data_IF_139048401028
#
_entry.id   IF_139048401028
#
_cell.length_a   1.000
_cell.length_b   1.000
_cell.length_c   1.000
_cell.angle_alpha   90.00
_cell.angle_beta   90.00
_cell.angle_gamma   90.00
#
_symmetry.space_group_name_H-M   'P 1'
#
loop_
_entity.id
_entity.type
_entity.pdbx_description
1 polymer ?
#
# COMPACT_ATOMS: atom_id res chain seq x y z
N UNK A 1 -17.71 -6.00 30.11
CA UNK A 1 -18.04 -5.43 29.03
C UNK A 1 -20.05 -6.96 28.61
N UNK A 2 -21.11 -6.51 28.85
CA UNK A 2 -21.58 -7.71 28.72
C UNK A 2 -22.00 -8.66 27.12
N UNK A 3 -21.42 -7.79 26.01
CA UNK A 3 -21.25 -8.00 24.64
C UNK A 3 -19.46 -9.41 24.86
N UNK A 4 -18.57 -8.77 25.59
CA UNK A 4 -17.61 -9.84 25.83
C UNK A 4 -18.07 -11.02 26.44
N UNK A 5 -19.07 -11.01 27.47
CA UNK A 5 -19.10 -12.44 28.18
C UNK A 5 -20.00 -13.27 27.66
N UNK A 6 -21.22 -12.53 26.59
CA UNK A 6 -22.05 -12.99 25.65
C UNK A 6 -22.09 -13.56 24.43
N UNK A 7 -21.07 -13.26 23.91
CA UNK A 7 -20.72 -13.38 22.31
C UNK A 7 -19.30 -13.75 22.52
N UNK A 8 -18.61 -13.26 23.42
CA UNK A 8 -16.64 -13.33 23.33
C UNK A 8 -16.03 -12.50 22.30
N UNK A 9 -15.14 -12.83 22.21
CA UNK A 9 -14.15 -11.65 21.94
C UNK A 9 -13.39 -12.30 20.51
N UNK A 10 -14.03 -12.29 19.20
CA UNK A 10 -13.89 -12.96 18.28
C UNK A 10 -12.81 -12.14 17.46
N UNK A 11 -11.40 -12.52 17.64
CA UNK A 11 -10.60 -11.88 17.11
C UNK A 11 -10.16 -13.16 15.91
N UNK A 12 -11.14 -13.61 15.23
CA UNK A 12 -11.46 -14.24 14.16
C UNK A 12 -10.67 -12.93 12.84
N UNK A 13 -9.83 -13.38 11.97
CA UNK A 13 -9.62 -12.51 11.12
C UNK A 13 -10.42 -13.05 9.82
N UNK A 14 -11.10 -14.08 9.99
CA UNK A 14 -12.48 -14.60 9.10
C UNK A 14 -13.87 -14.45 9.33
N UNK A 15 -14.12 -13.82 10.06
CA UNK A 15 -15.38 -13.44 10.91
C UNK A 15 -15.60 -11.61 10.47
N UNK A 16 -16.07 -11.29 9.41
CA UNK A 16 -16.42 -9.89 9.28
C UNK A 16 -17.71 -9.50 10.00
N UNK A 17 -17.99 -8.59 10.63
CA UNK A 17 -19.14 -8.18 11.52
C UNK A 17 -19.99 -8.01 10.29
N UNK A 18 -21.13 -8.37 10.50
CA UNK A 18 -22.21 -7.83 10.33
C UNK A 18 -22.43 -6.56 9.94
N UNK A 19 -23.72 -5.72 9.79
CA UNK A 19 -24.41 -4.57 9.88
C UNK A 19 -24.56 -4.35 11.23
N UNK A 20 -25.55 -5.88 11.74
CA UNK A 20 -26.16 -5.64 13.13
C UNK A 20 -24.96 -5.76 13.97
N UNK A 21 -23.88 -6.35 14.18
CA UNK A 21 -23.07 -6.70 14.51
C UNK A 21 -22.32 -5.62 15.27
N UNK A 22 -21.77 -4.18 13.87
CA UNK A 22 -21.57 -3.03 14.12
C UNK A 22 -22.03 -2.35 14.48
N UNK A 23 -23.47 -1.90 14.11
CA UNK A 23 -24.45 -1.27 15.09
C UNK A 23 -24.32 -1.93 17.04
N UNK A 24 -24.59 -2.70 17.14
CA UNK A 24 -24.66 -3.37 18.54
C UNK A 24 -23.57 -2.89 19.24
N UNK A 25 -22.34 -3.05 18.83
CA UNK A 25 -21.16 -2.86 19.15
C UNK A 25 -20.98 -1.24 19.44
N UNK A 26 -21.25 -0.59 18.62
CA UNK A 26 -21.12 1.25 18.77
C UNK A 26 -22.07 1.80 19.85
N UNK A 27 -23.46 0.61 20.03
CA UNK A 27 -24.46 1.07 21.16
C UNK A 27 -24.19 0.37 22.48
N UNK A 28 -23.23 -0.63 22.49
CA UNK A 28 -23.42 -1.61 23.82
C UNK A 28 -21.95 -0.97 24.58
N UNK A 29 -20.47 -0.59 23.93
CA UNK A 29 -19.29 -0.03 24.49
C UNK A 29 -19.68 1.69 24.34
N UNK A 30 -19.87 2.00 25.60
CA UNK A 30 -20.27 3.19 25.87
C UNK A 30 -18.24 3.99 26.26
N UNK A 31 -17.71 2.89 26.58
CA UNK A 31 -16.28 3.47 26.85
C UNK A 31 -15.32 3.28 25.90
N UNK A 32 -16.37 3.11 24.60
CA UNK A 32 -15.57 3.00 23.49
C UNK A 32 -14.32 1.89 22.74
N UNK A 33 -14.67 1.17 23.86
CA UNK A 33 -13.03 0.01 24.02
C UNK A 33 -12.91 -1.28 22.98
N UNK A 34 -14.37 -0.59 22.23
CA UNK A 34 -14.55 -1.61 21.20
C UNK A 34 -14.19 -0.96 19.64
N UNK A 35 -13.87 -0.91 18.82
CA UNK A 35 -13.97 -0.24 17.32
C UNK A 35 -14.02 -1.05 16.59
N UNK A 36 -14.94 -0.56 15.47
CA UNK A 36 -14.84 -0.83 14.28
C UNK A 36 -14.04 -0.08 13.49
N UNK A 37 -13.01 -1.12 12.83
CA UNK A 37 -11.99 -0.58 11.76
C UNK A 37 -12.47 -0.96 10.37
N UNK A 38 -12.65 0.34 9.64
CA UNK A 38 -13.35 0.76 8.67
C UNK A 38 -14.72 0.73 8.14
N UNK A 39 -15.04 1.79 7.19
CA UNK A 39 -16.29 2.13 7.13
C UNK A 39 -17.09 2.06 5.32
N UNK A 40 -17.73 1.73 5.08
CA UNK A 40 -18.41 1.62 3.60
C UNK A 40 -19.03 2.91 3.50
N UNK A 41 -18.12 3.50 2.79
CA UNK A 41 -18.62 4.56 1.90
C UNK A 41 -18.38 4.50 0.20
N UNK A 42 -19.78 5.26 -0.47
CA UNK A 42 -19.82 5.30 -1.62
C UNK A 42 -18.60 6.33 -2.40
N UNK A 43 -18.66 6.23 -3.62
CA UNK A 43 -17.68 7.29 -4.58
C UNK A 43 -17.89 8.34 -4.08
N UNK A 44 -19.03 8.98 -4.14
CA UNK A 44 -19.71 10.35 -3.76
C UNK A 44 -18.76 10.84 -2.17
N UNK A 45 -19.02 10.03 -1.10
CA UNK A 45 -18.97 10.44 0.23
C UNK A 45 -17.34 10.92 -0.08
N UNK A 46 -16.96 9.86 -0.43
CA UNK A 46 -14.91 10.10 -0.47
C UNK A 46 -14.84 11.55 -1.33
N UNK A 47 -15.23 11.42 -2.30
CA UNK A 47 -14.43 12.52 -3.23
C UNK A 47 -15.53 13.84 -2.72
N UNK A 48 -16.41 14.11 -2.09
CA UNK A 48 -16.51 15.31 -0.66
C UNK A 48 -15.65 15.74 0.18
N UNK A 49 -14.90 14.38 0.48
CA UNK A 49 -13.68 15.04 1.52
C UNK A 49 -12.49 14.89 0.85
N UNK A 50 -12.39 14.31 -0.84
CA UNK A 50 -10.99 15.18 -1.39
C UNK A 50 -11.19 16.20 -1.70
N UNK A 51 -12.55 16.97 -2.00
CA UNK A 51 -12.86 18.33 -3.02
C UNK A 51 -12.40 18.68 -1.50
N UNK A 52 -12.46 18.95 -0.01
CA UNK A 52 -12.16 20.01 0.76
C UNK A 52 -10.49 20.48 0.64
N UNK A 53 -10.06 19.45 -0.04
CA UNK A 53 -8.66 20.24 -0.44
C UNK A 53 -8.04 20.13 -1.51
N UNK A 54 -9.36 20.17 -2.48
CA UNK A 54 -8.62 21.23 -3.79
C UNK A 54 -7.76 21.74 -3.77
N UNK A 55 -7.83 23.42 -3.06
CA UNK A 55 -7.30 24.63 -3.48
C UNK A 55 -5.66 23.87 -3.07
N UNK A 56 -5.41 23.51 -2.41
CA UNK A 56 -3.74 22.66 -1.88
C UNK A 56 -3.51 21.87 -2.71
N UNK A 57 -4.14 20.62 -3.76
CA UNK A 57 -3.71 20.30 -4.84
C UNK A 57 -3.35 21.24 -6.29
N UNK A 58 -4.12 22.10 -5.94
CA UNK A 58 -3.69 23.30 -7.51
C UNK A 58 -2.32 24.19 -7.13
N UNK A 59 -2.32 24.20 -5.62
CA UNK A 59 -0.78 24.59 -5.49
C UNK A 59 0.52 23.95 -4.95
N UNK A 60 0.16 22.51 -4.88
CA UNK A 60 0.77 22.01 -4.61
C UNK A 60 1.27 20.54 -5.38
N UNK A 61 0.28 20.88 -6.65
CA UNK A 61 1.05 19.49 -7.50
C UNK A 61 0.13 18.03 -7.44
N UNK A 62 -0.38 18.10 -6.08
CA UNK A 62 -0.86 17.02 -5.57
C UNK A 62 -1.95 16.31 -6.00
N UNK A 63 -3.17 15.70 -5.55
CA UNK A 63 -4.34 15.04 -5.63
C UNK A 63 -4.23 14.24 -4.79
N UNK A 64 -5.63 13.34 -5.07
CA UNK A 64 -6.14 11.56 -4.82
C UNK A 64 -4.60 10.53 -4.59
N UNK A 65 -4.35 10.35 -4.08
CA UNK A 65 -3.55 8.27 -3.44
C UNK A 65 -4.60 7.68 -3.17
N UNK A 66 -4.75 6.67 -3.53
CA UNK A 66 -5.45 5.42 -3.36
C UNK A 66 -4.43 4.44 -2.69
N UNK A 67 -4.50 4.18 -1.47
CA UNK A 67 -3.80 3.72 -0.69
C UNK A 67 -4.41 2.43 0.53
N UNK A 68 -3.74 2.28 1.59
CA UNK A 68 -4.28 1.88 2.74
C UNK A 68 -4.02 0.29 3.01
N UNK A 69 -4.70 -0.82 2.53
CA UNK A 69 -4.66 -2.27 2.36
C UNK A 69 -3.95 -2.43 0.84
N UNK A 70 -5.06 -3.09 0.12
CA UNK A 70 -4.37 -3.02 -1.28
C UNK A 70 -5.44 -2.73 -2.42
N UNK A 71 -5.45 -1.62 -2.76
CA UNK A 71 -6.71 -1.10 -3.87
C UNK A 71 -7.00 -2.10 -4.99
N UNK A 72 -6.20 -2.80 -5.71
CA UNK A 72 -6.54 -3.61 -6.39
C UNK A 72 -7.25 -4.82 -5.98
N UNK A 73 -7.42 -5.22 -4.43
CA UNK A 73 -8.10 -6.07 -4.57
C UNK A 73 -10.15 -5.78 -4.17
N UNK A 74 -10.11 -4.31 -4.53
CA UNK A 74 -11.40 -3.48 -4.97
C UNK A 74 -11.22 -3.13 -6.32
N UNK A 75 -10.38 -3.46 -7.20
CA UNK A 75 -10.02 -2.71 -8.31
C UNK A 75 -11.11 -1.30 -8.60
N UNK A 76 -12.52 -2.45 -9.19
CA UNK A 76 -13.76 -1.75 -9.87
C UNK A 76 -14.14 -0.42 -9.09
N UNK A 77 -13.65 -0.47 -8.01
CA UNK A 77 -14.23 0.69 -6.93
C UNK A 77 -13.46 1.42 -7.10
N UNK A 78 -11.97 1.01 -6.89
CA UNK A 78 -10.66 1.97 -6.96
C UNK A 78 -11.01 2.85 -8.30
N UNK A 79 -11.25 2.04 -9.42
CA UNK A 79 -10.98 3.02 -10.97
C UNK A 79 -12.69 4.33 -10.87
N UNK A 80 -13.33 3.45 -10.28
CA UNK A 80 -14.41 4.56 -10.02
C UNK A 80 -13.95 5.71 -9.32
N UNK A 81 -13.24 5.70 -8.51
CA UNK A 81 -13.17 6.51 -7.48
C UNK A 81 -12.13 7.79 -8.29
N UNK A 82 -11.24 6.44 -8.93
CA UNK A 82 -9.91 7.46 -10.09
C UNK A 82 -10.92 8.43 -10.88
N UNK A 83 -11.95 7.63 -11.80
CA UNK A 83 -12.70 8.33 -12.64
C UNK A 83 -13.32 9.20 -12.33
N UNK A 84 -14.40 9.57 -11.25
CA UNK A 84 -14.69 10.46 -10.75
C UNK A 84 -14.09 11.25 -10.14
N UNK A 85 -12.72 11.50 -9.35
CA UNK A 85 -11.78 11.97 -9.04
C UNK A 85 -10.84 13.22 -10.89
N UNK A 86 -10.90 12.38 -11.63
CA UNK A 86 -10.47 13.21 -12.98
C UNK A 86 -11.95 13.98 -13.53
N UNK A 87 -12.93 13.59 -13.58
CA UNK A 87 -14.05 14.42 -13.48
C UNK A 87 -14.02 16.37 -12.96
N UNK A 88 -13.80 15.83 -11.70
CA UNK A 88 -13.55 16.94 -11.03
C UNK A 88 -12.17 17.65 -10.86
N UNK A 89 -11.04 17.55 -12.07
CA UNK A 89 -10.11 18.03 -12.54
C UNK A 89 -8.95 17.95 -11.15
N UNK A 90 -8.93 16.42 -10.41
CA UNK A 90 -8.30 16.14 -9.29
C UNK A 90 -7.05 15.04 -9.87
N UNK A 91 -5.97 15.35 -10.09
CA UNK A 91 -4.91 14.58 -10.51
C UNK A 91 -4.91 12.74 -9.28
N UNK A 92 -4.78 11.64 -9.99
CA UNK A 92 -4.94 11.05 -9.09
C UNK A 92 -4.10 9.37 -8.68
N UNK A 93 -3.69 9.23 -8.01
CA UNK A 93 -2.45 8.12 -7.76
C UNK A 93 -3.12 6.78 -7.06
N UNK A 94 -2.34 5.60 -7.23
CA UNK A 94 -2.37 4.40 -6.71
C UNK A 94 -1.16 4.03 -6.12
N UNK A 95 -1.16 3.66 -4.62
CA UNK A 95 0.02 3.08 -4.42
C UNK A 95 -0.11 1.38 -4.13
N UNK A 96 0.31 0.62 -4.19
CA UNK A 96 0.48 -0.99 -4.27
C UNK A 96 1.53 -1.59 -4.70
N UNK A 97 1.46 -2.78 -4.34
CA UNK A 97 2.60 -4.24 -4.04
C UNK A 97 2.56 -4.61 -5.33
N UNK A 98 1.78 -4.23 -6.23
CA UNK A 98 1.66 -4.76 -7.77
C UNK A 98 1.39 -6.26 -7.33
N UNK A 99 1.14 -6.67 -6.27
CA UNK A 99 0.40 -8.46 -6.20
C UNK A 99 -1.21 -8.31 -6.64
N UNK A 100 -1.75 -8.43 -7.95
CA UNK A 100 -2.28 -8.39 -8.76
C UNK A 100 -2.53 -8.60 -9.95
N UNK A 101 -3.83 -9.53 -10.57
CA UNK A 101 -3.82 -9.73 -12.01
C UNK A 101 -3.83 -9.14 -12.88
N UNK A 102 -3.75 -8.98 -14.25
CA UNK A 102 -3.56 -7.78 -15.30
C UNK A 102 -4.70 -7.24 -15.62
N UNK A 103 -5.38 -8.43 -15.24
CA UNK A 103 -7.11 -7.20 -15.74
C UNK A 103 -7.57 -6.37 -14.65
N UNK A 104 -7.40 -6.73 -13.50
CA UNK A 104 -7.73 -5.48 -11.88
C UNK A 104 -6.67 -4.17 -12.94
N UNK A 105 -5.13 -4.36 -13.25
CA UNK A 105 -4.41 -3.41 -13.74
C UNK A 105 -5.13 -2.27 -14.66
N UNK A 106 -5.63 -2.71 -15.28
CA UNK A 106 -6.14 -2.47 -17.04
C UNK A 106 -7.47 -1.72 -16.32
N UNK A 107 -7.92 -1.92 -15.18
CA UNK A 107 -9.31 -1.14 -14.88
C UNK A 107 -9.01 0.25 -14.28
N UNK A 108 -7.62 -0.02 -13.56
CA UNK A 108 -7.00 1.76 -13.18
C UNK A 108 -6.41 2.14 -13.65
N UNK A 109 -5.20 1.45 -14.53
CA UNK A 109 -3.95 2.29 -15.23
C UNK A 109 -4.10 3.23 -15.78
N UNK A 110 -5.59 3.42 -17.01
CA UNK A 110 -6.15 4.33 -17.57
C UNK A 110 -7.05 5.44 -16.93
N UNK A 111 -7.15 5.18 -15.56
CA UNK A 111 -7.85 6.49 -14.86
C UNK A 111 -6.47 6.94 -14.44
N UNK A 112 -5.08 6.81 -14.23
CA UNK A 112 -4.20 7.15 -13.25
C UNK A 112 -3.39 8.24 -14.22
N UNK A 113 -2.90 9.26 -13.17
CA UNK A 113 -2.01 10.03 -13.84
C UNK A 113 -0.45 9.98 -13.09
N UNK A 114 -0.14 9.60 -12.01
CA UNK A 114 0.68 8.53 -11.16
C UNK A 114 0.46 7.22 -10.41
N UNK A 115 1.45 6.24 -10.67
CA UNK A 115 1.33 5.04 -10.23
C UNK A 115 2.98 5.14 -9.09
N UNK A 116 2.67 4.44 -7.91
CA UNK A 116 3.05 4.52 -7.30
C UNK A 116 3.29 2.70 -6.50
N UNK A 117 4.74 2.14 -6.77
CA UNK A 117 4.27 0.70 -7.02
C UNK A 117 5.59 0.10 -6.01
N UNK A 118 5.20 -0.83 -5.07
CA UNK A 118 6.48 -1.33 -3.75
C UNK A 118 7.05 -2.70 -5.01
N UNK A 119 8.89 -2.95 -4.88
CA UNK A 119 9.10 -3.82 -5.14
C UNK A 119 10.37 -3.86 -3.61
N UNK A 120 9.60 -4.77 -3.05
CA UNK A 120 10.36 -5.08 -1.67
C UNK A 120 11.54 -5.72 -1.66
N UNK A 121 11.84 -7.12 -2.63
CA UNK A 121 12.98 -7.94 -2.94
C UNK A 121 12.59 -8.33 -4.48
N UNK A 122 13.84 -8.69 -5.02
CA UNK A 122 14.54 -9.18 -6.18
C UNK A 122 14.48 -10.39 -6.13
N UNK A 123 14.72 -11.28 -5.19
CA UNK A 123 14.84 -12.65 -5.37
C UNK A 123 13.60 -13.19 -4.91
N UNK A 124 12.86 -13.99 -5.43
CA UNK A 124 11.42 -14.52 -5.45
C UNK A 124 11.61 -15.44 -4.37
N UNK A 125 12.68 -16.29 -4.12
CA UNK A 125 12.67 -17.43 -2.98
C UNK A 125 12.54 -16.48 -1.50
N UNK A 126 13.31 -15.45 -1.17
CA UNK A 126 13.10 -14.27 0.03
C UNK A 126 11.75 -13.57 -0.27
N UNK A 127 11.58 -13.54 -0.98
CA UNK A 127 10.22 -12.74 -1.27
C UNK A 127 8.86 -13.78 -0.42
N UNK A 128 9.23 -15.09 -0.63
CA UNK A 128 8.14 -16.03 -0.63
C UNK A 128 8.16 -15.91 0.94
N UNK A 129 9.56 -16.34 1.36
CA UNK A 129 10.19 -16.54 2.95
C UNK A 129 9.54 -15.17 3.54
N UNK A 130 9.55 -14.04 3.14
CA UNK A 130 9.06 -13.27 4.29
C UNK A 130 7.54 -12.20 3.78
N UNK A 131 6.93 -12.94 2.57
CA UNK A 131 5.72 -12.37 2.60
C UNK A 131 4.63 -13.34 2.40
N UNK A 132 5.38 -14.69 2.23
CA UNK A 132 4.02 -15.86 2.00
C UNK A 132 4.13 -15.53 0.25
N UNK A 133 4.53 -15.23 -0.29
CA UNK A 133 4.22 -15.37 -1.84
C UNK A 133 5.42 -15.08 -2.49
N UNK A 134 5.73 -15.77 -3.97
CA UNK A 134 7.03 -15.08 -4.89
C UNK A 134 6.75 -13.76 -5.72
N UNK A 135 7.39 -12.77 -6.15
CA UNK A 135 7.58 -11.59 -6.43
C UNK A 135 7.10 -11.54 -8.17
N UNK A 136 7.28 -13.08 -8.88
CA UNK A 136 6.96 -12.86 -10.54
C UNK A 136 6.41 -12.07 -10.99
N UNK A 137 4.88 -12.45 -10.34
CA UNK A 137 3.47 -11.38 -10.67
C UNK A 137 4.54 -9.97 -10.93
N UNK A 138 4.82 -9.58 -9.79
CA UNK A 138 4.63 -8.11 -9.44
C UNK A 138 5.57 -7.51 -10.72
N UNK A 139 7.00 -8.11 -10.57
CA UNK A 139 7.86 -7.72 -11.92
C UNK A 139 7.21 -7.75 -13.22
N UNK A 140 6.65 -8.87 -13.80
CA UNK A 140 5.67 -9.10 -14.72
C UNK A 140 4.39 -7.59 -14.71
N UNK A 141 4.04 -7.90 -14.22
CA UNK A 141 3.31 -6.48 -13.83
C UNK A 141 3.72 -5.21 -14.10
N UNK A 142 5.00 -4.83 -13.47
CA UNK A 142 6.01 -3.95 -14.08
C UNK A 142 6.42 -3.76 -15.30
N UNK A 143 6.48 -4.42 -15.90
CA UNK A 143 7.10 -4.40 -17.33
C UNK A 143 5.64 -4.25 -18.23
N UNK A 144 5.09 -5.19 -18.41
CA UNK A 144 3.61 -5.29 -18.97
C UNK A 144 3.10 -3.55 -18.73
N UNK A 145 3.22 -3.02 -17.61
CA UNK A 145 3.06 -1.18 -17.03
C UNK A 145 3.50 -0.35 -18.15
N UNK A 146 5.10 -0.64 -18.05
CA UNK A 146 5.64 0.12 -19.12
C UNK A 146 5.80 0.21 -20.59
N UNK A 147 5.48 -0.95 -20.84
CA UNK A 147 4.94 -1.34 -22.27
C UNK A 147 3.68 -0.87 -22.89
N UNK A 148 2.73 -1.26 -22.04
CA UNK A 148 1.36 -0.27 -22.08
C UNK A 148 1.09 1.01 -22.13
N UNK A 149 2.07 1.83 -21.10
CA UNK A 149 1.43 2.73 -20.45
C UNK A 149 2.63 3.67 -20.33
N UNK A 150 3.65 3.79 -21.73
CA UNK A 150 5.07 3.94 -21.84
C UNK A 150 5.15 5.62 -20.73
N UNK A 151 4.05 6.33 -21.25
CA UNK A 151 4.10 7.56 -20.63
C UNK A 151 3.55 7.94 -18.76
N UNK A 152 3.57 6.69 -18.61
CA UNK A 152 2.84 7.10 -17.00
C UNK A 152 4.00 6.99 -15.93
N UNK A 153 4.00 8.22 -15.20
CA UNK A 153 5.02 8.31 -14.43
C UNK A 153 4.89 7.14 -13.69
N UNK A 154 6.01 6.54 -12.93
CA UNK A 154 5.96 5.18 -11.91
C UNK A 154 7.08 5.61 -11.22
N UNK A 155 6.90 5.98 -9.52
CA UNK A 155 7.99 5.45 -8.53
C UNK A 155 7.78 4.01 -8.60
N UNK A 156 9.10 3.50 -7.99
CA UNK A 156 9.21 2.13 -7.60
C UNK A 156 9.47 2.40 -6.01
N UNK A 157 9.01 2.23 -5.15
CA UNK A 157 9.23 1.65 -3.58
C UNK A 157 10.27 0.81 -2.98
N UNK A 158 11.33 1.03 -2.67
CA UNK A 158 11.58 0.02 -1.68
C UNK A 158 11.81 -0.08 -0.22
N UNK A 159 10.93 -0.55 0.52
CA UNK A 159 11.33 -0.40 1.92
C UNK A 159 12.56 -1.54 2.28
N UNK A 160 13.63 -0.97 2.96
CA UNK A 160 14.93 -1.79 3.18
C UNK A 160 14.56 -1.97 4.77
N UNK A 161 14.41 -3.71 4.86
CA UNK A 161 14.12 -4.04 5.83
C UNK A 161 15.30 -5.02 6.51
N UNK A 162 15.62 -4.76 8.12
CA UNK A 162 16.73 -5.78 8.09
C UNK A 162 16.40 -6.92 8.15
N UNK A 163 17.71 -7.84 7.55
CA UNK A 163 17.31 -9.02 7.39
C UNK A 163 16.31 -9.78 6.48
N UNK A 164 15.92 -8.53 5.88
CA UNK A 164 14.71 -9.66 4.36
C UNK A 164 15.38 -9.06 3.21
N UNK A 165 15.72 -7.56 2.83
CA UNK A 165 16.13 -6.97 1.51
C UNK A 165 17.53 -5.64 1.89
N UNK A 166 18.22 -5.90 3.11
CA UNK A 166 19.05 -4.43 3.40
C UNK A 166 20.74 -4.92 3.29
N UNK A 167 20.63 -5.98 1.94
CA UNK A 167 22.06 -6.46 1.87
C UNK A 167 22.39 -5.29 0.03
N UNK A 168 23.49 -4.58 -0.25
CA UNK A 168 23.66 -3.78 -1.44
C UNK A 168 23.57 -4.49 -2.56
N UNK A 169 23.87 -5.88 -2.62
CA UNK A 169 23.54 -6.47 -3.93
C UNK A 169 21.88 -6.75 -4.19
N UNK A 170 20.96 -7.21 -3.24
CA UNK A 170 19.67 -7.19 -3.36
C UNK A 170 18.88 -5.98 -3.60
N UNK A 171 19.14 -4.51 -3.11
CA UNK A 171 18.76 -3.29 -3.50
C UNK A 171 19.45 -2.90 -4.79
N UNK A 172 20.54 -3.06 -5.15
CA UNK A 172 21.11 -2.91 -6.50
C UNK A 172 20.45 -3.63 -7.66
N UNK A 173 20.19 -4.75 -7.41
CA UNK A 173 19.19 -5.91 -8.91
C UNK A 173 17.83 -5.00 -8.45
N UNK A 174 17.10 -4.17 -7.40
CA UNK A 174 15.87 -3.70 -7.76
C UNK A 174 16.24 -2.35 -8.80
N UNK A 175 17.50 -1.40 -8.06
CA UNK A 175 17.45 -0.19 -9.00
C UNK A 175 17.82 -0.63 -10.63
N UNK A 176 18.62 -1.36 -10.86
CA UNK A 176 18.83 -1.92 -12.18
C UNK A 176 17.79 -2.31 -12.86
N UNK A 177 16.88 -2.98 -12.35
CA UNK A 177 15.50 -3.12 -12.79
C UNK A 177 14.90 -2.19 -13.10
N UNK A 178 14.44 -1.47 -12.27
CA UNK A 178 14.13 0.19 -12.22
C UNK A 178 14.61 1.11 -13.27
N UNK A 179 15.76 0.72 -13.08
CA UNK A 179 16.60 1.96 -14.18
C UNK A 179 16.06 1.48 -15.99
N UNK A 180 16.35 0.20 -16.16
CA UNK A 180 15.89 -0.47 -17.31
C UNK A 180 14.53 -0.08 -17.35
N UNK A 181 13.73 0.02 -16.87
CA UNK A 181 12.41 0.52 -16.74
C UNK A 181 11.82 1.94 -17.48
N UNK A 182 13.34 2.53 -17.05
CA UNK A 182 13.01 4.21 -16.77
C UNK A 182 12.04 4.50 -16.19
N UNK A 183 11.76 4.29 -14.62
CA UNK A 183 10.79 4.61 -13.50
C UNK A 183 11.98 5.31 -12.54
N UNK A 184 10.94 6.18 -11.74
CA UNK A 184 11.76 6.49 -10.49
C UNK A 184 11.72 6.04 -9.55
N UNK A 185 13.09 5.78 -8.38
CA UNK A 185 13.21 4.53 -7.65
C UNK A 185 13.33 5.68 -6.31
N UNK A 186 12.68 5.15 -5.19
CA UNK A 186 12.76 5.59 -3.92
C UNK A 186 13.11 4.20 -3.04
N UNK A 187 14.16 4.66 -2.44
CA UNK A 187 14.58 3.86 -1.11
C UNK A 187 13.95 4.23 0.40
N UNK A 188 12.70 3.66 0.84
CA UNK A 188 12.43 3.92 2.17
C UNK A 188 12.63 3.56 3.38
N UNK A 189 13.39 4.15 4.46
CA UNK A 189 13.83 3.58 5.68
C UNK A 189 12.98 2.41 6.62
N UNK A 190 13.07 1.68 6.82
CA UNK A 190 12.48 0.67 7.82
C UNK A 190 12.05 1.72 9.11
N UNK A 191 10.79 1.45 9.26
CA UNK A 191 10.34 2.12 10.48
C UNK A 191 8.77 1.10 11.04
N UNK A 192 8.23 1.29 12.30
CA UNK A 192 7.70 0.29 12.88
C UNK A 192 6.22 1.21 13.04
N UNK A 193 5.88 1.89 12.09
CA UNK A 193 4.16 2.59 12.11
C UNK A 193 3.33 1.38 11.99
N UNK A 194 3.60 0.07 11.39
CA UNK A 194 2.39 -0.99 11.58
C UNK A 194 2.54 -1.78 12.59
N UNK A 195 3.08 -1.11 14.30
CA UNK A 195 3.02 -1.81 15.38
C UNK A 195 1.60 -1.52 15.73
N UNK A 196 0.92 -0.75 15.74
CA UNK A 196 -0.62 -0.82 16.46
C UNK A 196 -1.70 -1.33 16.01
N UNK A 197 -1.36 -2.03 14.55
CA UNK A 197 -2.15 -3.00 13.78
C UNK A 197 -1.99 -4.46 14.20
N UNK A 198 -1.06 -4.83 14.36
CA UNK A 198 -0.68 -6.06 14.95
C UNK A 198 -1.07 -6.11 16.50
N UNK A 199 -1.01 -4.89 17.34
CA UNK A 199 -1.78 -4.93 18.76
C UNK A 199 -2.98 -4.82 18.98
N UNK A 200 -3.90 -4.41 17.55
CA UNK A 200 -4.93 -4.14 17.32
C UNK A 200 -5.47 -5.61 17.27
N UNK A 201 -4.82 -6.16 16.43
CA UNK A 201 -5.06 -8.56 15.74
C UNK A 201 -4.51 -9.08 16.93
N UNK A 202 -4.17 -8.46 18.10
CA UNK A 202 -3.27 -9.31 19.42
C UNK A 202 -2.45 -10.29 18.24
N UNK A 203 -1.92 -10.20 17.46
CA UNK A 203 -0.56 -10.61 16.70
C UNK A 203 0.56 -10.39 17.23
N UNK A 204 1.65 -11.13 17.55
CA UNK A 204 2.98 -10.80 17.78
C UNK A 204 3.50 -9.92 16.24
N UNK A 205 4.42 -8.80 16.61
CA UNK A 205 5.18 -8.02 15.56
C UNK A 205 6.18 -9.52 15.00
N UNK A 206 6.45 -9.50 14.19
CA UNK A 206 7.48 -10.57 13.72
C UNK A 206 8.93 -9.61 13.69
N UNK A 207 9.14 -8.66 13.55
CA UNK A 207 10.34 -8.08 13.90
C UNK A 207 10.87 -7.58 14.74
N UNK A 208 10.52 -7.74 16.09
CA UNK A 208 10.83 -7.62 17.61
C UNK A 208 10.86 -5.89 17.48
N UNK A 209 11.90 -5.35 17.91
CA UNK A 209 12.93 -4.42 18.35
C UNK A 209 13.85 -4.33 17.16
N UNK A 210 13.95 -4.86 16.24
CA UNK A 210 14.86 -4.55 15.01
C UNK A 210 15.22 -3.13 14.61
N UNK A 211 15.70 -2.54 14.26
CA UNK A 211 15.82 -1.15 13.44
C UNK A 211 17.01 -1.36 12.46
N UNK A 212 16.80 -0.62 11.84
CA UNK A 212 17.76 -0.45 10.23
C UNK A 212 19.15 0.63 11.06
N UNK A 213 20.13 0.09 10.74
CA UNK A 213 21.02 1.10 11.07
C UNK A 213 21.10 2.19 9.87
N UNK A 214 21.81 3.31 10.26
CA UNK A 214 21.27 4.90 9.62
C UNK A 214 22.56 4.56 8.71
N UNK A 215 23.69 4.12 9.29
CA UNK A 215 24.95 4.38 8.22
C UNK A 215 25.02 3.32 7.40
N UNK A 216 24.52 2.17 7.27
CA UNK A 216 24.19 1.25 6.30
C UNK A 216 23.06 1.71 5.21
N UNK A 217 21.93 2.06 5.77
CA UNK A 217 20.89 2.78 4.90
C UNK A 217 21.47 4.07 4.17
N UNK A 218 22.36 4.59 4.41
CA UNK A 218 23.19 5.68 3.82
C UNK A 218 23.60 4.89 3.09
N UNK A 219 24.86 4.14 3.38
CA UNK A 219 25.23 3.79 2.47
C UNK A 219 24.83 2.93 1.10
N UNK A 220 23.75 2.36 0.87
CA UNK A 220 22.91 1.62 -0.07
C UNK A 220 22.43 3.03 -0.72
N UNK A 221 21.61 3.80 0.06
CA UNK A 221 21.03 4.96 -0.39
C UNK A 221 22.12 5.44 -1.33
N UNK A 222 23.41 6.13 -1.04
CA UNK A 222 24.59 6.48 -2.17
C UNK A 222 24.76 5.39 -3.05
N UNK A 223 25.17 4.23 -3.11
CA UNK A 223 25.39 3.32 -4.25
C UNK A 223 24.26 3.26 -5.16
N UNK A 224 22.99 3.15 -4.58
CA UNK A 224 21.62 3.29 -5.66
C UNK A 224 22.30 4.89 -6.36
N UNK A 225 22.32 5.51 -5.91
CA UNK A 225 22.31 7.05 -6.42
C UNK A 225 23.65 7.26 -7.14
N UNK A 226 24.53 6.47 -7.61
CA UNK A 226 26.22 5.73 -8.89
C UNK A 226 25.03 5.36 -9.82
N UNK A 227 24.03 5.06 -9.77
CA UNK A 227 22.99 4.21 -10.76
C UNK A 227 22.21 4.70 -11.53
N UNK A 228 22.00 5.78 -10.91
CA UNK A 228 20.94 6.75 -11.26
C UNK A 228 21.38 7.85 -12.04
#
# INVERSE_FOLDING_TARGET
CEFIEKEGVFWDNQVRPDENLAARVKRICPSEALHIIGERKSVEEILEQVEKDKTFYKTSGGGLTVSGGEPLMQAEFTAEILKEAKKRTISTCIETSGQASWERFQLVLKELDYLIMDIKCFSSDRHKEHTGIGNELILENMQKIRETFPNLPVLVRTPVIPGFNDTEEEILKIAEFVNQLNCEYELLKYHRLGLPKYDSLHREYPMGDVELDDEKFKKIKMRVAEQF
#
